data_IF_635548129371
#
_entry.id   IF_635548129371
#
_cell.length_a   1.000
_cell.length_b   1.000
_cell.length_c   1.000
_cell.angle_alpha   90.00
_cell.angle_beta   90.00
_cell.angle_gamma   90.00
#
_symmetry.space_group_name_H-M   'P 1'
#
loop_
_entity.id
_entity.type
_entity.pdbx_description
1 polymer ?
#
# COMPACT_ATOMS: atom_id res chain seq x y z
N UNK A 1 -20.02 18.04 -41.95
CA UNK A 1 -20.40 17.71 -40.85
C UNK A 1 -20.07 16.31 -40.43
N UNK A 2 -20.42 15.46 -41.04
CA UNK A 2 -19.68 13.57 -41.04
C UNK A 2 -18.19 13.24 -41.07
N UNK A 3 -17.31 14.41 -42.12
CA UNK A 3 -15.95 14.54 -41.79
C UNK A 3 -15.19 14.70 -40.35
N UNK A 4 -15.84 15.90 -40.09
CA UNK A 4 -15.37 16.03 -38.97
C UNK A 4 -15.99 15.60 -37.90
N UNK A 5 -16.79 15.07 -37.30
CA UNK A 5 -17.14 13.98 -36.49
C UNK A 5 -15.96 12.83 -36.49
N UNK A 6 -15.69 12.56 -37.94
CA UNK A 6 -15.05 11.50 -37.62
C UNK A 6 -13.52 11.50 -37.43
N UNK A 7 -13.07 13.06 -37.98
CA UNK A 7 -11.52 13.38 -37.26
C UNK A 7 -11.29 13.71 -35.75
N UNK A 8 -12.40 14.16 -34.92
CA UNK A 8 -12.36 14.50 -33.97
C UNK A 8 -12.05 13.29 -33.12
N UNK A 9 -13.13 12.21 -33.44
CA UNK A 9 -13.38 10.89 -32.98
C UNK A 9 -12.12 10.08 -33.35
N UNK A 10 -11.40 10.04 -34.20
CA UNK A 10 -9.79 9.35 -34.27
C UNK A 10 -8.82 9.93 -33.20
N UNK A 11 -8.62 11.64 -33.49
CA UNK A 11 -8.28 12.42 -31.96
C UNK A 11 -8.32 11.76 -30.98
N UNK A 12 -9.43 11.79 -30.67
CA UNK A 12 -9.81 10.82 -28.88
C UNK A 12 -9.16 9.46 -28.87
N UNK A 13 -9.56 9.14 -30.41
CA UNK A 13 -9.24 7.65 -29.73
C UNK A 13 -7.50 7.32 -30.20
N UNK A 14 -6.59 8.47 -30.67
CA UNK A 14 -5.16 8.61 -30.75
C UNK A 14 -4.74 8.65 -28.93
N UNK A 15 -5.43 10.17 -28.72
CA UNK A 15 -5.18 10.60 -27.01
C UNK A 15 -5.76 9.33 -26.14
N UNK A 16 -6.84 8.47 -26.05
CA UNK A 16 -7.26 7.37 -25.39
C UNK A 16 -6.00 6.66 -25.00
N UNK A 17 -5.58 6.09 -26.42
CA UNK A 17 -4.63 4.93 -26.42
C UNK A 17 -3.10 5.81 -25.74
N UNK A 18 -3.09 7.10 -25.99
CA UNK A 18 -1.86 7.22 -25.73
C UNK A 18 -1.63 7.24 -24.33
N UNK A 19 -2.64 7.67 -23.63
CA UNK A 19 -3.00 7.32 -22.26
C UNK A 19 -2.99 6.11 -21.20
N UNK A 20 -3.15 4.87 -22.43
CA UNK A 20 -3.01 3.38 -21.76
C UNK A 20 -1.61 3.18 -21.64
N UNK A 21 -0.91 3.92 -23.22
CA UNK A 21 0.65 3.70 -22.99
C UNK A 21 1.36 3.97 -22.09
N UNK A 22 1.15 5.44 -21.79
CA UNK A 22 1.64 6.20 -20.46
C UNK A 22 1.07 5.26 -19.24
N UNK A 23 0.10 4.58 -18.78
CA UNK A 23 0.03 4.29 -17.80
C UNK A 23 0.96 2.85 -17.54
N UNK A 24 0.78 2.04 -18.87
CA UNK A 24 1.81 0.66 -18.60
C UNK A 24 3.15 1.20 -18.44
N UNK A 25 3.33 2.53 -18.74
CA UNK A 25 5.07 2.76 -18.96
C UNK A 25 5.27 3.40 -17.39
N UNK A 26 4.38 4.07 -17.34
CA UNK A 26 3.96 4.23 -15.46
C UNK A 26 4.46 3.30 -14.71
N UNK A 27 3.42 1.68 -15.05
CA UNK A 27 3.71 0.35 -14.26
C UNK A 27 4.94 -0.05 -14.28
N UNK A 28 5.04 -0.28 -15.49
CA UNK A 28 6.40 -1.07 -15.53
C UNK A 28 7.67 -0.49 -15.15
N UNK A 29 7.93 0.86 -15.29
CA UNK A 29 9.54 2.06 -15.16
C UNK A 29 9.12 2.33 -14.15
N UNK A 30 10.23 1.98 -13.38
CA UNK A 30 10.82 3.11 -12.46
C UNK A 30 10.85 4.55 -12.82
N UNK A 31 10.50 5.77 -12.20
CA UNK A 31 10.67 6.92 -12.18
C UNK A 31 11.27 7.79 -11.02
N UNK A 32 12.23 8.57 -10.42
CA UNK A 32 12.18 9.86 -9.63
C UNK A 32 11.60 11.17 -10.08
N UNK A 33 10.85 10.83 -11.19
CA UNK A 33 10.34 12.32 -11.60
C UNK A 33 8.64 12.30 -10.40
N UNK A 34 8.51 13.50 -9.76
CA UNK A 34 7.78 13.75 -8.68
C UNK A 34 6.27 13.43 -9.36
N UNK A 35 6.28 13.75 -10.94
CA UNK A 35 4.79 13.36 -11.35
C UNK A 35 4.40 12.05 -11.64
N UNK A 36 5.18 11.77 -12.01
CA UNK A 36 5.12 10.43 -13.24
C UNK A 36 5.23 9.13 -11.81
N UNK A 37 5.51 9.60 -10.51
CA UNK A 37 5.57 8.43 -9.42
C UNK A 37 4.59 8.74 -8.79
N UNK A 38 3.59 10.19 -8.45
CA UNK A 38 2.26 10.67 -7.87
C UNK A 38 1.22 9.97 -9.45
N UNK A 39 1.39 10.24 -10.61
CA UNK A 39 0.75 9.29 -11.56
C UNK A 39 0.65 8.01 -11.36
N UNK A 40 1.19 7.16 -11.15
CA UNK A 40 1.03 5.46 -10.50
C UNK A 40 -0.29 5.30 -10.28
N UNK A 41 -0.34 6.00 -8.79
CA UNK A 41 -2.26 5.84 -8.51
C UNK A 41 -3.01 6.03 -9.52
N UNK A 42 -3.05 6.40 -10.63
CA UNK A 42 -3.77 6.85 -11.91
C UNK A 42 -4.19 5.27 -13.06
N UNK A 43 -3.01 4.62 -12.44
CA UNK A 43 -3.21 3.48 -13.75
C UNK A 43 -4.33 2.50 -14.00
N UNK A 44 -4.72 2.22 -12.62
CA UNK A 44 -6.34 1.59 -12.78
C UNK A 44 -7.32 2.15 -12.94
N UNK A 45 -6.98 3.47 -13.20
CA UNK A 45 -8.49 4.25 -13.68
C UNK A 45 -8.64 4.49 -15.42
N UNK A 46 -7.46 3.88 -15.96
CA UNK A 46 -6.71 3.58 -17.90
C UNK A 46 -7.72 3.19 -18.16
N UNK A 47 -8.10 1.88 -17.59
CA UNK A 47 -9.23 1.19 -18.07
C UNK A 47 -10.22 1.66 -18.96
N UNK A 48 -10.61 2.97 -18.28
CA UNK A 48 -11.77 4.00 -18.84
C UNK A 48 -11.40 3.83 -20.44
N UNK A 49 -10.31 5.43 -20.59
CA UNK A 49 -9.35 5.64 -21.52
C UNK A 49 -9.22 4.20 -22.79
N UNK A 50 -8.74 3.09 -22.27
CA UNK A 50 -8.55 2.22 -23.16
C UNK A 50 -10.06 1.25 -23.28
N UNK A 51 -11.34 1.17 -22.87
CA UNK A 51 -12.26 1.16 -23.53
C UNK A 51 -12.81 1.86 -24.60
N UNK A 52 -12.73 3.27 -24.12
CA UNK A 52 -12.91 4.43 -24.89
C UNK A 52 -12.22 4.04 -26.93
N UNK A 53 -10.92 4.07 -26.64
CA UNK A 53 -9.66 3.53 -27.83
C UNK A 53 -10.31 2.34 -28.53
N UNK A 54 -10.56 1.15 -27.89
CA UNK A 54 -11.02 -0.26 -28.70
C UNK A 54 -12.63 0.37 -29.21
N UNK A 55 -13.45 1.18 -28.65
CA UNK A 55 -15.04 1.29 -29.24
C UNK A 55 -14.28 2.14 -30.38
N UNK A 56 -13.86 3.28 -29.90
CA UNK A 56 -13.65 4.27 -31.45
C UNK A 56 -12.95 3.62 -32.66
N UNK A 57 -11.96 2.81 -32.22
CA UNK A 57 -11.18 2.83 -33.84
C UNK A 57 -12.13 1.70 -33.87
N UNK A 58 -12.78 0.73 -33.74
CA UNK A 58 -13.90 -0.55 -34.10
C UNK A 58 -15.12 0.13 -34.62
N UNK A 59 -15.76 1.41 -34.37
CA UNK A 59 -16.58 1.66 -34.83
C UNK A 59 -15.91 2.77 -36.48
N UNK A 60 -14.70 3.19 -35.94
CA UNK A 60 -14.31 3.78 -37.58
C UNK A 60 -13.76 2.78 -38.14
N UNK A 61 -13.62 1.61 -37.97
CA UNK A 61 -13.29 0.37 -39.07
C UNK A 61 -11.21 0.62 -39.00
N UNK A 62 -10.77 0.85 -38.41
CA UNK A 62 -9.08 1.54 -37.88
C UNK A 62 -8.65 0.16 -37.72
N UNK A 63 -8.71 -1.08 -38.43
CA UNK A 63 -8.07 -2.37 -37.95
C UNK A 63 -6.73 -2.60 -37.20
N UNK A 64 -6.31 -2.07 -37.61
CA UNK A 64 -4.24 -2.01 -37.24
C UNK A 64 -4.62 -1.35 -35.78
N UNK A 65 -4.93 -0.30 -35.44
CA UNK A 65 -5.27 0.95 -34.30
C UNK A 65 -5.95 -0.23 -33.31
N UNK A 66 -7.06 -0.72 -34.30
CA UNK A 66 -7.83 -1.21 -33.17
C UNK A 66 -6.89 -2.85 -32.44
N UNK A 67 -6.60 -3.32 -33.11
CA UNK A 67 -5.67 -4.34 -32.71
C UNK A 67 -4.29 -3.99 -31.72
N UNK A 68 -3.70 -3.06 -31.65
CA UNK A 68 -2.89 -2.13 -30.79
C UNK A 68 -3.19 -1.81 -29.57
N UNK A 69 -4.81 -1.15 -29.53
CA UNK A 69 -5.86 -0.67 -28.78
C UNK A 69 -6.09 -2.05 -27.49
N UNK A 70 -6.39 -2.83 -28.57
CA UNK A 70 -7.10 -3.94 -27.71
C UNK A 70 -5.64 -4.88 -26.88
N UNK A 71 -4.54 -4.68 -27.30
CA UNK A 71 -3.33 -5.26 -27.12
C UNK A 71 -2.89 -4.62 -25.71
N UNK A 72 -3.19 -3.01 -26.05
CA UNK A 72 -2.76 -2.41 -24.70
C UNK A 72 -3.86 -2.72 -23.21
N UNK A 73 -4.66 -2.88 -24.16
CA UNK A 73 -5.73 -3.12 -22.47
C UNK A 73 -5.72 -4.38 -22.23
N UNK A 74 -5.26 -5.53 -22.83
CA UNK A 74 -4.95 -6.88 -22.50
C UNK A 74 -3.64 -6.68 -21.47
N UNK A 75 -2.90 -5.86 -21.65
CA UNK A 75 -1.34 -5.59 -20.92
C UNK A 75 -2.25 -4.64 -19.60
N UNK A 76 -3.02 -4.21 -20.01
CA UNK A 76 -3.43 -3.30 -18.68
C UNK A 76 -4.31 -4.02 -17.88
N UNK A 77 -5.07 -4.50 -17.96
CA UNK A 77 -5.67 -5.91 -17.26
C UNK A 77 -4.99 -6.84 -16.51
N UNK A 78 -3.85 -7.24 -17.24
CA UNK A 78 -2.74 -8.24 -17.62
C UNK A 78 -1.82 -7.93 -15.97
N UNK A 79 -1.41 -6.68 -15.61
CA UNK A 79 -0.86 -5.59 -14.96
C UNK A 79 -1.58 -5.60 -13.68
N UNK A 80 -3.38 -5.50 -13.27
CA UNK A 80 -3.72 -5.83 -12.24
C UNK A 80 -4.13 -7.20 -12.02
N UNK A 81 -4.33 -7.84 -12.65
CA UNK A 81 -4.62 -9.15 -12.75
C UNK A 81 -4.24 -10.14 -11.29
N UNK A 82 -3.27 -9.64 -10.76
CA UNK A 82 -2.91 -10.27 -9.76
C UNK A 82 -3.21 -9.72 -8.07
N UNK A 83 -3.53 -8.58 -8.48
CA UNK A 83 -4.66 -8.16 -7.25
C UNK A 83 -6.02 -8.56 -7.34
N UNK A 84 -6.73 -9.35 -8.52
CA UNK A 84 -8.10 -9.72 -8.65
C UNK A 84 -8.35 -11.60 -8.49
N UNK A 85 -7.29 -11.95 -8.56
CA UNK A 85 -7.09 -14.17 -8.07
C UNK A 85 -6.02 -14.39 -6.85
N UNK A 86 -6.79 -14.62 -6.06
CA UNK A 86 -6.08 -14.84 -4.78
C UNK A 86 -5.95 -16.42 -4.37
N UNK A 87 -5.42 -16.83 -3.59
CA UNK A 87 -5.31 -18.14 -3.35
C UNK A 87 -6.14 -18.32 -1.47
N UNK A 88 -6.33 -19.25 -1.96
CA UNK A 88 -7.01 -19.92 -0.53
C UNK A 88 -5.79 -19.81 0.70
N UNK A 89 -5.75 -19.59 1.81
CA UNK A 89 -5.55 -19.72 3.11
C UNK A 89 -4.97 -21.05 3.30
N UNK A 90 -3.96 -21.48 3.92
CA UNK A 90 -3.62 -22.65 4.44
C UNK A 90 -4.56 -22.45 6.11
N UNK A 91 -5.18 -23.78 6.32
CA UNK A 91 -5.64 -24.06 7.91
C UNK A 91 -4.56 -23.48 8.68
N UNK A 92 -4.08 -22.64 9.68
CA UNK A 92 -3.05 -22.48 11.07
C UNK A 92 -3.72 -21.86 11.49
N UNK A 93 -2.70 -21.49 12.69
CA UNK A 93 -2.64 -20.04 14.17
C UNK A 93 -2.76 -18.96 13.35
N UNK A 94 -4.05 -18.29 13.63
CA UNK A 94 -4.20 -16.60 13.39
C UNK A 94 -3.35 -15.92 13.48
N UNK A 95 -2.82 -15.01 12.84
CA UNK A 95 -2.21 -13.65 13.62
C UNK A 95 -2.43 -12.52 12.63
N UNK A 96 -3.00 -11.43 13.61
CA UNK A 96 -4.32 -10.29 13.30
C UNK A 96 -3.36 -9.30 13.34
N UNK A 97 -2.81 -8.45 12.18
CA UNK A 97 -2.05 -7.22 11.68
C UNK A 97 -3.04 -6.19 11.40
N UNK A 98 -2.81 -4.83 11.70
CA UNK A 98 -3.59 -3.72 11.86
C UNK A 98 -2.17 -2.57 11.60
N UNK A 99 -2.65 -1.97 10.48
CA UNK A 99 -1.37 -0.69 10.33
C UNK A 99 -2.29 0.51 10.23
N UNK A 100 -2.19 1.83 10.31
CA UNK A 100 -2.93 3.26 10.68
C UNK A 100 -1.62 4.20 10.68
N UNK A 101 -2.43 5.19 9.64
CA UNK A 101 -1.39 6.09 9.62
C UNK A 101 -2.00 7.11 10.89
N UNK A 102 -1.52 8.03 11.46
CA UNK A 102 -2.51 8.79 12.68
C UNK A 102 -2.58 10.21 12.27
N UNK A 103 -2.23 10.80 10.71
CA UNK A 103 -2.32 11.69 10.65
C UNK A 103 -1.77 13.44 11.44
N UNK A 104 -0.57 12.93 11.71
CA UNK A 104 0.20 13.84 12.79
C UNK A 104 -0.29 13.67 14.05
N UNK A 105 -1.17 12.51 14.46
CA UNK A 105 -1.47 12.37 15.52
C UNK A 105 -2.92 12.84 15.97
N UNK A 106 -3.73 12.91 14.79
CA UNK A 106 -4.84 13.81 15.19
C UNK A 106 -6.17 12.96 15.07
N UNK A 107 -5.85 11.43 14.69
CA UNK A 107 -6.71 9.88 14.56
C UNK A 107 -7.22 9.64 15.98
N UNK A 108 -8.69 9.23 16.20
CA UNK A 108 -9.47 9.33 17.44
C UNK A 108 -8.08 7.59 17.86
N UNK A 109 -7.90 8.20 18.64
CA UNK A 109 -7.12 6.51 19.74
C UNK A 109 -8.01 5.66 20.22
N UNK A 110 -9.47 6.41 20.39
CA UNK A 110 -10.56 5.52 21.24
C UNK A 110 -10.91 4.49 19.95
N UNK A 111 -11.32 5.06 18.79
CA UNK A 111 -11.80 4.08 17.89
C UNK A 111 -10.81 3.35 17.36
N UNK A 112 -9.40 3.29 17.27
CA UNK A 112 -8.62 2.73 17.03
C UNK A 112 -7.97 1.61 18.16
N UNK A 113 -8.43 1.76 19.41
CA UNK A 113 -8.64 0.96 20.68
C UNK A 113 -9.92 0.05 20.40
N UNK A 114 -10.77 0.72 19.77
CA UNK A 114 -12.38 -0.59 19.53
C UNK A 114 -11.81 -1.27 18.38
N UNK A 115 -10.94 -0.75 17.56
CA UNK A 115 -10.63 -1.73 16.27
C UNK A 115 -9.93 -2.75 16.57
N UNK A 116 -8.73 -2.03 17.57
CA UNK A 116 -7.88 -3.04 17.65
C UNK A 116 -8.41 -4.22 18.64
N UNK A 117 -9.33 -4.00 19.82
CA UNK A 117 -10.01 -5.10 20.73
C UNK A 117 -11.15 -6.44 20.05
N UNK A 118 -11.58 -5.71 18.86
CA UNK A 118 -12.75 -6.33 17.80
C UNK A 118 -11.80 -7.37 16.89
N UNK A 119 -10.92 -6.95 16.08
CA UNK A 119 -10.18 -7.55 15.45
C UNK A 119 -9.13 -8.53 15.98
N UNK A 120 -9.22 -8.12 17.57
CA UNK A 120 -8.24 -9.14 18.30
C UNK A 120 -6.54 -8.96 17.77
N UNK A 121 -6.36 -8.07 17.88
CA UNK A 121 -5.57 -7.66 17.14
C UNK A 121 -3.77 -7.96 17.57
N UNK A 122 -2.91 -8.55 17.63
CA UNK A 122 -1.74 -9.23 17.69
C UNK A 122 -0.51 -8.35 17.61
N UNK A 123 -0.37 -7.61 16.38
CA UNK A 123 0.34 -6.51 16.08
C UNK A 123 -0.46 -4.71 15.26
N UNK A 124 -0.07 -3.98 15.66
CA UNK A 124 -0.20 -2.50 15.41
C UNK A 124 1.05 -1.83 14.69
N UNK A 125 1.08 -1.59 13.76
CA UNK A 125 2.15 -0.82 13.23
C UNK A 125 1.23 0.99 13.02
N UNK A 126 2.09 1.88 13.37
CA UNK A 126 1.23 3.33 13.39
C UNK A 126 2.36 4.69 12.57
N UNK A 127 1.81 4.57 11.80
CA UNK A 127 2.50 6.01 11.55
C UNK A 127 2.14 7.01 11.30
N UNK A 128 2.81 8.59 11.76
CA UNK A 128 2.88 9.96 12.03
C UNK A 128 2.44 10.28 13.54
N UNK A 129 2.85 9.33 14.15
CA UNK A 129 3.06 9.25 15.47
C UNK A 129 3.59 10.29 16.31
N UNK A 130 2.71 11.40 17.19
CA UNK A 130 3.49 12.71 17.72
C UNK A 130 3.68 12.14 19.39
N UNK A 131 4.52 12.94 19.87
CA UNK A 131 4.06 11.95 21.47
C UNK A 131 2.97 12.37 22.13
N UNK A 132 2.12 13.37 21.94
CA UNK A 132 0.95 13.52 22.44
C UNK A 132 -0.16 12.35 22.18
N UNK A 133 -0.22 12.24 20.91
CA UNK A 133 -0.48 10.62 20.41
C UNK A 133 -0.31 9.66 21.00
N UNK A 134 1.30 9.56 21.11
CA UNK A 134 1.92 8.22 21.75
C UNK A 134 1.31 8.31 23.47
N UNK A 135 1.16 9.63 23.93
CA UNK A 135 0.93 9.44 25.09
C UNK A 135 -0.51 8.81 25.41
N UNK A 136 -1.52 9.37 24.68
CA UNK A 136 -2.77 9.31 24.45
C UNK A 136 -3.10 7.57 24.26
N UNK A 137 -2.03 7.14 23.42
CA UNK A 137 -2.27 5.83 23.25
C UNK A 137 -1.48 4.44 24.33
N UNK A 138 -0.95 4.97 25.52
CA UNK A 138 0.14 4.76 26.55
C UNK A 138 -0.96 4.55 27.19
N UNK A 139 -1.90 5.68 27.70
CA UNK A 139 -3.01 6.09 29.10
C UNK A 139 -4.32 5.19 28.34
N UNK A 140 -4.25 5.01 27.06
CA UNK A 140 -5.56 4.01 26.75
C UNK A 140 -5.90 2.88 26.85
N UNK A 141 -6.88 1.92 26.16
CA UNK A 141 -7.05 0.66 26.07
C UNK A 141 -6.11 -0.25 25.50
N UNK A 142 -5.49 0.40 24.23
CA UNK A 142 -4.18 -0.06 23.03
C UNK A 142 -3.31 -1.25 23.78
N UNK A 143 -2.78 -0.62 25.14
CA UNK A 143 -1.92 -1.23 25.60
C UNK A 143 -2.49 -2.49 26.60
N UNK A 144 -3.41 -2.57 27.13
CA UNK A 144 -3.84 -3.66 27.72
C UNK A 144 -3.93 -4.87 27.21
N UNK A 145 -4.51 -4.16 25.21
CA UNK A 145 -4.05 -5.56 24.67
C UNK A 145 -2.66 -6.11 23.68
N UNK A 146 -2.05 -5.04 23.59
CA UNK A 146 -0.73 -4.85 23.19
C UNK A 146 0.23 -4.50 24.09
N UNK A 147 0.56 -4.61 25.25
CA UNK A 147 1.85 -3.92 25.46
C UNK A 147 2.97 -3.74 25.75
N UNK A 148 3.59 -4.04 24.21
CA UNK A 148 4.87 -4.08 24.22
C UNK A 148 5.09 -2.93 23.06
N UNK A 149 5.77 -1.88 23.58
CA UNK A 149 5.15 -0.75 23.03
C UNK A 149 6.95 -0.41 22.62
N UNK A 150 7.21 -0.21 21.37
CA UNK A 150 8.79 0.30 20.42
C UNK A 150 8.17 1.53 19.41
N UNK A 151 8.21 2.50 19.87
CA UNK A 151 7.77 3.76 19.09
C UNK A 151 9.26 4.84 19.18
N UNK A 152 9.11 5.78 18.06
CA UNK A 152 10.02 6.89 18.09
C UNK A 152 8.90 8.08 17.56
N UNK A 153 8.40 8.90 18.35
CA UNK A 153 7.22 9.69 17.84
C UNK A 153 8.24 11.10 17.74
N UNK A 154 7.53 12.05 16.53
CA UNK A 154 7.64 13.10 16.11
C UNK A 154 7.15 14.26 15.98
N UNK A 155 6.91 15.20 16.13
CA UNK A 155 5.92 16.28 16.38
C UNK A 155 5.44 16.59 14.80
N UNK A 156 5.71 16.18 13.82
CA UNK A 156 5.79 16.02 12.30
C UNK A 156 5.11 14.63 11.97
N UNK A 157 5.71 14.78 9.94
CA UNK A 157 5.18 13.63 9.39
C UNK A 157 6.25 12.23 10.13
N UNK A 158 7.11 11.61 10.33
CA UNK A 158 7.76 10.87 10.43
C UNK A 158 8.02 9.68 11.50
N UNK A 159 6.93 10.30 12.61
CA UNK A 159 7.13 9.57 14.02
C UNK A 159 6.30 8.14 13.43
N UNK A 160 6.73 6.69 13.90
CA UNK A 160 6.72 5.75 14.16
C UNK A 160 6.04 5.00 15.14
N UNK A 161 5.31 3.77 15.40
CA UNK A 161 5.24 2.59 16.28
C UNK A 161 4.89 1.71 16.04
N UNK A 162 5.19 0.13 16.97
CA UNK A 162 4.91 -0.91 16.78
C UNK A 162 4.59 -1.12 18.12
N UNK A 163 3.17 -1.41 18.43
CA UNK A 163 2.46 -2.42 19.24
C UNK A 163 2.70 -3.63 19.04
N UNK A 164 2.80 -4.26 20.31
CA UNK A 164 2.57 -5.64 20.48
C UNK A 164 1.78 -6.84 21.03
N UNK A 165 1.27 -7.51 21.30
CA UNK A 165 0.66 -8.45 21.85
C UNK A 165 2.08 -9.51 23.12
N UNK A 166 3.29 -9.53 22.00
CA UNK A 166 4.25 -10.56 22.30
C UNK A 166 5.31 -9.03 22.59
N UNK A 167 6.13 -10.05 22.88
CA UNK A 167 8.00 -8.86 23.25
C UNK A 167 8.06 -8.75 21.96
N UNK A 168 8.53 -7.18 21.70
CA UNK A 168 9.78 -6.95 21.34
C UNK A 168 11.19 -7.29 21.00
N UNK A 169 11.62 -7.85 20.70
CA UNK A 169 13.23 -7.99 20.79
C UNK A 169 13.92 -7.28 19.78
N UNK A 170 15.54 -6.59 20.32
CA UNK A 170 15.94 -5.95 19.63
C UNK A 170 15.56 -4.91 18.15
N UNK A 171 14.21 -4.47 18.80
CA UNK A 171 14.03 -3.14 18.57
C UNK A 171 15.10 -1.95 18.18
N UNK A 172 14.86 -1.68 16.53
CA UNK A 172 15.57 -0.56 16.22
C UNK A 172 15.05 0.11 14.65
N UNK A 173 15.56 1.45 14.47
CA UNK A 173 15.24 2.02 13.40
C UNK A 173 15.64 0.97 12.27
N UNK A 174 15.27 1.08 11.10
CA UNK A 174 15.24 0.30 9.71
C UNK A 174 16.97 0.72 9.29
N UNK A 175 18.51 0.54 9.47
CA UNK A 175 19.29 1.17 8.65
C UNK A 175 19.05 2.14 7.50
N UNK A 176 19.26 3.20 7.04
CA UNK A 176 19.45 3.91 5.75
C UNK A 176 18.21 4.24 4.90
N UNK A 177 17.17 4.38 5.71
CA UNK A 177 16.07 5.10 5.74
C UNK A 177 15.88 6.71 6.37
N UNK A 178 15.48 7.50 5.32
CA UNK A 178 15.39 8.82 6.17
C UNK A 178 14.68 9.20 7.13
N UNK A 179 12.78 8.58 7.38
CA UNK A 179 12.23 8.53 8.06
C UNK A 179 12.25 7.08 8.89
N UNK A 180 11.89 7.09 10.01
CA UNK A 180 12.28 6.46 10.63
C UNK A 180 11.50 5.10 11.07
N UNK A 181 11.76 4.38 9.88
CA UNK A 181 10.93 2.64 10.00
C UNK A 181 11.33 1.97 10.84
N UNK A 182 10.50 1.20 11.37
CA UNK A 182 11.08 0.55 13.29
C UNK A 182 10.92 -0.77 12.40
N UNK A 183 11.94 -1.79 12.97
CA UNK A 183 12.00 -3.25 13.36
C UNK A 183 12.26 -3.82 14.35
N UNK A 184 11.41 -4.35 14.61
CA UNK A 184 11.67 -5.93 16.02
C UNK A 184 11.41 -6.76 15.14
N UNK A 185 12.20 -8.28 16.30
CA UNK A 185 11.06 -9.36 16.46
C UNK A 185 10.58 -10.13 17.35
N UNK A 186 9.57 -10.58 17.14
CA UNK A 186 8.56 -10.98 18.67
C UNK A 186 8.74 -12.77 18.40
N UNK A 187 8.31 -12.72 19.83
CA UNK A 187 8.20 -14.37 19.99
C UNK A 187 7.34 -15.37 19.67
N UNK A 188 6.00 -14.81 18.66
CA UNK A 188 5.57 -15.63 17.26
C UNK A 188 7.25 -16.11 16.04
N UNK A 189 6.68 -17.51 16.80
CA UNK A 189 8.65 -18.24 16.46
C UNK A 189 9.48 -17.15 15.21
N UNK A 190 10.34 -16.30 15.95
CA UNK A 190 11.34 -15.81 15.37
C UNK A 190 10.76 -14.61 13.80
N UNK A 191 9.41 -14.21 14.27
CA UNK A 191 8.92 -13.29 13.53
C UNK A 191 9.46 -12.12 13.66
N UNK A 192 10.27 -12.01 12.39
CA UNK A 192 10.60 -9.79 11.90
C UNK A 192 9.27 -8.87 11.81
N UNK A 193 9.21 -7.91 12.27
CA UNK A 193 8.08 -7.08 12.38
C UNK A 193 8.02 -5.64 12.14
N UNK A 194 8.08 -4.70 11.16
CA UNK A 194 8.38 -3.89 11.11
C UNK A 194 7.05 -2.61 10.67
N UNK A 195 7.50 -1.48 11.39
CA UNK A 195 6.85 -0.59 11.15
C UNK A 195 7.24 0.46 10.12
N UNK A 196 6.51 0.53 8.47
CA UNK A 196 6.82 1.17 7.27
C UNK A 196 6.27 2.63 7.56
N UNK A 197 7.04 3.77 6.84
CA UNK A 197 6.40 4.98 6.51
C UNK A 197 8.02 5.45 5.82
N UNK A 198 8.03 5.31 4.86
CA UNK A 198 8.74 6.35 3.76
C UNK A 198 8.25 7.55 3.53
N UNK A 199 8.84 8.80 3.54
CA UNK A 199 8.68 10.21 3.63
C UNK A 199 7.49 9.99 1.90
N UNK A 200 6.54 10.83 1.96
CA UNK A 200 5.50 10.67 0.81
C UNK A 200 6.36 11.33 -0.18
N UNK A 201 6.41 11.01 -1.95
CA UNK A 201 7.15 11.40 -2.62
C UNK A 201 6.34 12.97 -3.18
N UNK A 202 6.02 13.54 -2.76
CA UNK A 202 6.00 15.02 -2.93
C UNK A 202 7.06 16.03 -2.71
N UNK A 203 6.74 16.75 -3.58
CA UNK A 203 7.65 18.08 -3.84
C UNK A 203 9.31 17.90 -4.25
N UNK A 204 10.04 18.09 -3.23
CA UNK A 204 11.53 18.05 -3.32
C UNK A 204 11.81 16.62 -3.01
N UNK A 205 11.06 15.79 -2.72
CA UNK A 205 11.36 14.74 -1.65
C UNK A 205 10.75 13.34 -2.29
N UNK A 206 10.89 12.80 -3.59
CA UNK A 206 10.78 11.92 -4.28
C UNK A 206 12.26 11.11 -4.32
N UNK A 207 13.30 11.57 -4.60
CA UNK A 207 14.57 11.03 -4.20
C UNK A 207 14.71 10.49 -3.01
N UNK A 208 14.12 11.12 -1.61
CA UNK A 208 14.37 10.35 -0.36
C UNK A 208 13.44 9.06 -0.26
N UNK A 209 11.99 9.34 -0.63
CA UNK A 209 11.19 8.30 -0.80
C UNK A 209 11.65 7.11 -2.08
N UNK A 210 12.16 7.11 -2.73
CA UNK A 210 12.90 6.09 -3.75
C UNK A 210 13.72 5.53 -2.18
N UNK A 211 15.19 6.34 -2.43
CA UNK A 211 15.94 5.87 -1.50
C UNK A 211 15.80 4.63 -0.11
N UNK A 212 14.56 5.37 0.11
CA UNK A 212 13.90 4.70 1.58
C UNK A 212 13.23 3.21 1.14
N UNK A 213 12.55 3.47 -0.02
CA UNK A 213 12.11 2.00 -0.40
C UNK A 213 13.29 1.01 -0.89
N UNK A 214 14.51 1.13 -1.26
CA UNK A 214 15.64 1.32 -1.78
C UNK A 214 16.15 0.48 -0.62
N UNK A 215 16.42 1.09 0.31
CA UNK A 215 17.10 0.77 1.35
C UNK A 215 15.96 -0.67 2.45
N UNK A 216 14.74 0.14 2.39
CA UNK A 216 13.53 -1.01 2.95
C UNK A 216 13.86 -1.97 2.38
N UNK A 217 14.40 -2.64 0.74
CA UNK A 217 14.54 -3.78 0.11
C UNK A 217 15.53 -4.26 0.52
N UNK A 218 16.89 -3.57 0.23
CA UNK A 218 17.69 -4.33 1.00
C UNK A 218 17.55 -5.12 2.32
N UNK A 219 17.41 -4.23 3.26
CA UNK A 219 16.94 -4.69 4.47
C UNK A 219 15.78 -5.81 4.59
N UNK A 220 15.01 -5.84 3.81
CA UNK A 220 14.05 -7.40 3.80
C UNK A 220 14.90 -8.79 3.17
N UNK A 221 15.42 -8.18 2.06
CA UNK A 221 16.39 -9.39 1.93
C UNK A 221 17.53 -9.53 2.27
N UNK A 222 18.47 -9.07 3.19
CA UNK A 222 19.34 -9.80 4.21
C UNK A 222 18.88 -9.82 5.70
N UNK A 223 17.22 -9.69 5.93
CA UNK A 223 16.45 -10.41 6.97
C UNK A 223 16.61 -11.76 6.99
N UNK A 224 17.49 -12.20 8.29
CA UNK A 224 17.59 -13.68 7.97
C UNK A 224 16.08 -14.81 8.37
N UNK A 225 15.16 -14.14 9.53
CA UNK A 225 14.08 -14.39 9.63
C UNK A 225 13.24 -15.08 8.60
N UNK A 226 12.68 -16.18 8.66
CA UNK A 226 11.92 -17.05 7.46
C UNK A 226 10.24 -16.54 7.60
N UNK A 227 9.61 -15.45 8.55
CA UNK A 227 8.95 -15.07 9.00
C UNK A 227 8.67 -13.09 9.03
N UNK A 228 8.38 -12.78 8.55
CA UNK A 228 8.58 -11.33 8.37
C UNK A 228 6.98 -10.72 8.14
N UNK A 229 6.66 -9.62 8.86
CA UNK A 229 5.74 -8.58 8.36
C UNK A 229 6.14 -7.53 8.31
N UNK A 230 6.04 -6.67 7.24
CA UNK A 230 6.23 -5.12 7.01
C UNK A 230 4.40 -4.88 6.67
N UNK A 231 4.09 -4.14 7.84
CA UNK A 231 2.98 -2.93 7.60
C UNK A 231 3.39 -1.62 7.83
N UNK A 232 2.29 -0.74 7.05
CA UNK A 232 2.78 0.38 7.25
C UNK A 232 2.21 1.31 5.61
N UNK A 233 1.93 2.79 5.86
CA UNK A 233 2.05 3.30 4.82
C UNK A 233 3.46 3.57 3.89
N UNK A 234 3.01 3.02 2.85
CA UNK A 234 4.39 2.87 1.77
C UNK A 234 4.43 4.26 1.30
N UNK A 235 3.13 5.00 0.79
CA UNK A 235 3.14 6.31 0.02
C UNK A 235 3.52 5.65 -1.26
N UNK A 236 3.17 4.64 -1.79
CA UNK A 236 3.23 3.87 -3.29
C UNK A 236 2.09 2.86 -3.35
N UNK A 237 1.61 3.17 -4.18
CA UNK A 237 0.80 2.45 -4.88
C UNK A 237 0.76 0.88 -5.52
N UNK A 238 -0.11 -0.10 -5.74
CA UNK A 238 0.44 -1.42 -6.13
C UNK A 238 1.51 -1.11 -7.97
N UNK A 239 0.83 -0.10 -8.09
CA UNK A 239 1.80 0.47 -9.68
C UNK A 239 2.64 0.91 -9.72
N UNK A 240 3.60 1.06 -8.04
CA UNK A 240 4.91 1.63 -8.49
C UNK A 240 5.65 0.30 -8.34
N UNK A 241 6.37 0.88 -9.52
CA UNK A 241 7.65 -0.28 -10.17
C UNK A 241 8.34 -0.08 -7.97
N UNK A 242 8.60 0.42 -7.84
CA UNK A 242 9.26 0.55 -6.44
C UNK A 242 8.83 -0.19 -5.17
N UNK A 243 7.40 0.11 -5.32
CA UNK A 243 6.62 -1.08 -4.43
C UNK A 243 6.89 -2.45 -4.72
N UNK A 244 6.56 -2.75 -6.23
CA UNK A 244 6.34 -4.30 -6.40
C UNK A 244 8.02 -4.65 -6.50
N UNK A 245 8.60 -3.93 -6.77
CA UNK A 245 10.30 -4.32 -6.27
C UNK A 245 10.74 -5.48 -4.74
N UNK A 246 9.80 -4.30 -3.97
CA UNK A 246 10.00 -4.79 -2.84
C UNK A 246 9.56 -6.87 -2.46
N UNK A 247 8.47 -6.78 -3.31
CA UNK A 247 7.80 -7.95 -3.21
C UNK A 247 8.57 -9.63 -4.31
N UNK A 248 9.94 -9.84 -3.68
CA UNK A 248 10.38 -10.70 -4.22
C UNK A 248 11.29 -11.66 -3.05
N UNK A 249 11.78 -12.43 -3.50
CA UNK A 249 12.33 -13.49 -2.58
C UNK A 249 11.08 -13.90 -1.39
N UNK A 250 10.30 -14.10 -1.67
CA UNK A 250 8.94 -14.85 -1.16
C UNK A 250 8.28 -13.83 -0.17
N UNK A 251 8.73 -12.64 -0.57
CA UNK A 251 7.79 -11.42 0.10
C UNK A 251 6.30 -11.37 -1.44
N UNK A 252 5.08 -11.32 -0.23
CA UNK A 252 3.84 -11.11 -1.13
C UNK A 252 3.26 -9.67 -0.72
N UNK A 253 2.14 -9.21 -1.18
CA UNK A 253 1.39 -8.10 -0.83
C UNK A 253 0.50 -9.51 -0.14
N UNK A 254 -0.48 -8.69 1.06
CA UNK A 254 -1.27 -9.65 1.59
C UNK A 254 -2.81 -9.63 0.61
N UNK A 255 -2.66 -8.03 -0.10
CA UNK A 255 -4.11 -7.89 -0.87
C UNK A 255 -4.28 -8.69 -2.23
N UNK A 256 -2.67 -9.17 -2.40
CA UNK A 256 -2.74 -9.40 -3.70
C UNK A 256 -2.95 -10.95 -3.20
N UNK A 257 -2.40 -11.60 -2.48
CA UNK A 257 -2.40 -13.01 -1.92
C UNK A 257 -3.66 -13.42 -1.80
N UNK A 258 -4.78 -12.64 -1.39
CA UNK A 258 -6.52 -13.39 -1.57
C UNK A 258 -7.35 -12.40 -2.65
N UNK A 259 -6.76 -11.72 -3.42
CA UNK A 259 -7.41 -11.72 -4.28
C UNK A 259 -8.08 -10.25 -4.17
N UNK A 260 -7.81 -9.10 -3.11
CA UNK A 260 -8.57 -8.60 -2.14
C UNK A 260 -9.36 -7.44 -3.31
N UNK A 261 -8.76 -6.95 -4.40
CA UNK A 261 -8.97 -6.17 -5.79
C UNK A 261 -8.65 -4.56 -5.52
N UNK A 262 -9.29 -3.85 -5.56
CA UNK A 262 -9.15 -2.40 -5.15
C UNK A 262 -9.51 -2.09 -4.37
N UNK A 263 -8.82 -1.81 -2.73
CA UNK A 263 -9.09 -1.45 -1.43
C UNK A 263 -8.26 -0.15 -0.89
N UNK A 264 -8.91 0.74 -1.60
CA UNK A 264 -8.10 1.87 -1.08
C UNK A 264 -8.34 2.68 0.20
N UNK A 265 -7.25 3.32 0.33
CA UNK A 265 -6.99 3.87 2.10
C UNK A 265 -7.10 5.20 2.12
N UNK A 266 -6.56 5.78 0.90
CA UNK A 266 -6.22 7.33 0.99
C UNK A 266 -7.05 7.78 -0.02
N UNK A 267 -7.63 9.20 -0.28
CA UNK A 267 -7.57 9.87 1.06
C UNK A 267 -9.05 9.70 1.75
N UNK A 268 -9.25 9.59 3.25
CA UNK A 268 -10.14 8.93 4.00
C UNK A 268 -10.54 10.16 4.72
N UNK A 269 -10.99 11.15 4.30
CA UNK A 269 -11.71 12.10 4.55
C UNK A 269 -13.44 12.42 5.02
N UNK A 270 -13.93 13.51 5.75
CA UNK A 270 -15.76 13.44 5.28
C UNK A 270 -15.86 14.25 4.51
N UNK A 271 -14.93 14.90 3.28
CA UNK A 271 -15.42 14.88 1.90
C UNK A 271 -15.08 14.40 0.82
N UNK A 272 -14.03 13.10 1.01
CA UNK A 272 -13.52 12.46 -0.38
C UNK A 272 -13.59 11.18 0.02
N UNK A 273 -14.10 10.35 -0.41
CA UNK A 273 -13.67 9.21 -0.78
C UNK A 273 -12.31 8.30 -1.14
N UNK A 274 -12.01 7.02 -0.25
CA UNK A 274 -10.57 6.95 -0.94
C UNK A 274 -10.51 6.19 -2.21
N UNK A 275 -9.77 6.40 -2.85
CA UNK A 275 -9.65 6.36 -4.03
C UNK A 275 -7.89 5.44 -4.88
N UNK A 276 -6.71 5.50 -3.83
CA UNK A 276 -5.48 5.21 -4.39
C UNK A 276 -5.04 4.33 -2.43
N UNK A 277 -4.45 3.24 -2.77
CA UNK A 277 -3.90 2.27 -1.42
C UNK A 277 -2.65 2.79 -1.35
N UNK A 278 -2.07 2.66 -0.58
CA UNK A 278 -0.96 3.39 0.34
C UNK A 278 -0.31 2.78 1.30
N UNK A 279 -1.59 2.26 2.15
CA UNK A 279 -1.12 1.11 2.98
C UNK A 279 -1.30 0.01 3.06
N UNK A 280 0.09 -0.91 3.09
CA UNK A 280 -0.12 -2.08 2.86
C UNK A 280 -0.02 -3.02 3.99
N UNK A 281 0.46 -4.34 3.93
CA UNK A 281 1.06 -5.04 4.28
C UNK A 281 1.35 -6.39 3.80
N UNK A 282 2.86 -6.05 3.75
CA UNK A 282 3.51 -7.00 2.97
C UNK A 282 4.53 -8.21 3.74
N UNK A 283 4.39 -9.61 3.41
CA UNK A 283 4.72 -11.03 4.38
C UNK A 283 5.67 -11.54 3.41
N UNK A 284 6.17 -12.25 4.33
CA UNK A 284 7.28 -13.42 4.07
C UNK A 284 6.68 -14.05 5.24
N UNK A 285 6.76 -15.73 4.72
CA UNK A 285 6.33 -16.98 5.21
C UNK A 285 4.95 -16.95 6.23
N UNK A 286 3.94 -16.19 5.60
CA UNK A 286 2.96 -16.12 5.54
C UNK A 286 1.63 -15.89 4.88
N UNK A 287 0.56 -16.36 5.06
CA UNK A 287 -0.35 -16.58 3.89
C UNK A 287 -1.53 -15.68 4.29
N UNK A 288 -2.16 -14.63 3.43
CA UNK A 288 -3.43 -13.73 3.82
C UNK A 288 -4.21 -14.90 4.11
N UNK A 289 -5.42 -14.30 4.90
CA UNK A 289 -6.55 -15.16 5.16
C UNK A 289 -7.97 -14.35 5.22
N UNK A 290 -7.48 -13.00 5.56
CA UNK A 290 -8.59 -11.43 4.98
C UNK A 290 -8.05 -10.34 5.11
N UNK A 291 -8.48 -9.55 4.82
CA UNK A 291 -7.70 -8.42 4.75
C UNK A 291 -8.90 -7.08 4.75
N UNK A 292 -9.22 -6.22 5.56
CA UNK A 292 -9.95 -5.25 5.83
C UNK A 292 -9.75 -3.75 6.04
N UNK A 293 -10.44 -2.81 5.60
CA UNK A 293 -10.18 -1.44 5.81
C UNK A 293 -11.44 -0.71 6.45
N UNK A 294 -10.96 0.27 7.37
CA UNK A 294 -11.59 0.87 8.17
C UNK A 294 -11.35 2.21 8.66
N UNK A 295 -12.54 2.88 8.91
CA UNK A 295 -12.40 4.42 8.76
C UNK A 295 -12.13 4.92 10.32
N UNK A 296 -10.94 5.23 10.25
CA UNK A 296 -10.86 6.08 11.68
C UNK A 296 -10.85 7.58 11.84
N UNK A 297 -12.00 8.21 12.58
CA UNK A 297 -12.44 9.35 12.89
C UNK A 297 -10.74 10.36 13.17
N UNK A 298 -10.59 11.40 12.17
CA UNK A 298 -9.73 12.20 12.61
C UNK A 298 -8.15 11.80 11.79
N UNK A 299 -8.50 10.59 11.28
CA UNK A 299 -7.33 10.23 9.91
C UNK A 299 -8.12 10.74 8.73
N UNK A 300 -7.12 10.25 7.64
CA UNK A 300 -7.11 10.93 6.05
C UNK A 300 -6.87 9.66 5.45
N UNK A 301 -6.15 8.72 6.46
CA UNK A 301 -6.32 7.23 6.00
C UNK A 301 -7.27 6.21 6.46
N UNK A 302 -7.39 5.06 6.06
CA UNK A 302 -8.33 3.94 6.54
C UNK A 302 -7.18 3.18 7.45
N UNK A 303 -7.27 2.85 8.47
CA UNK A 303 -6.44 1.68 8.70
C UNK A 303 -6.88 0.24 8.28
N UNK A 304 -6.04 -0.36 7.98
CA UNK A 304 -6.26 -2.00 7.32
C UNK A 304 -5.85 -3.27 8.42
N UNK A 305 -6.67 -3.96 8.21
CA UNK A 305 -6.75 -4.90 9.27
C UNK A 305 -6.56 -5.82 8.37
N UNK A 306 -5.20 -7.27 8.65
CA UNK A 306 -4.81 -8.17 7.63
C UNK A 306 -5.19 -9.43 8.95
N UNK A 307 -5.40 -10.59 8.45
CA UNK A 307 -5.40 -12.14 9.05
C UNK A 307 -4.52 -12.81 8.36
N UNK A 308 -3.32 -13.27 9.01
CA UNK A 308 -2.11 -13.86 8.66
C UNK A 308 -2.15 -15.31 9.42
N UNK A 309 -1.94 -16.32 8.19
CA UNK A 309 -1.58 -17.57 9.21
C UNK A 309 -0.40 -17.84 8.21
N UNK A 310 0.38 -18.75 9.55
CA UNK A 310 1.98 -19.05 9.12
C UNK A 310 2.05 -20.01 7.82
N UNK A 311 2.72 -19.99 7.15
CA UNK A 311 2.96 -20.98 5.82
C UNK A 311 4.30 -21.91 6.15
#
# INVERSE_FOLDING_TARGET
MRKLISTSALVSGFIALAVVIVALGLHYYPSTWSTAVRMTSRVPFAVIPAVGAVLVFAVLRRWNWLGIAVLAALALVWSQLPLWIGESPPAGERFTVITANLRLGEADTEALAELVDSSHADLLSLQEVTPEALARIRAGRIVARLPHVYAIPVSQTGGTALLSAQPLVGAAPVPGTADRMLSAVTDLPGTRVLAIHPRAPLGGFVTSWDSDLRALGDYLRSTPQQRVVAAGDFNATWDSSRYRALLTDGFADAAEQIGAGFSPTFPANRSRRPFITLDHVITRGFAAASLSTHDIPGSDHRAVVVTLVAS
#
